data_IF_259408780036
#
_entry.id   IF_259408780036
#
_cell.length_a   1.000
_cell.length_b   1.000
_cell.length_c   1.000
_cell.angle_alpha   90.00
_cell.angle_beta   90.00
_cell.angle_gamma   90.00
#
_symmetry.space_group_name_H-M   'P 1'
#
loop_
_entity.id
_entity.type
_entity.pdbx_description
1 polymer ?
#
# COMPACT_ATOMS: atom_id res chain seq x y z
N UNK A 1 29.82 3.29 36.21
CA UNK A 1 30.41 1.91 36.13
C UNK A 1 28.94 1.10 35.59
N UNK A 2 28.18 0.73 36.81
CA UNK A 2 26.57 -0.33 36.43
C UNK A 2 25.56 1.14 35.44
N UNK A 3 25.70 2.17 36.09
CA UNK A 3 24.47 2.93 34.77
C UNK A 3 24.84 3.35 33.62
N UNK A 4 26.23 3.27 33.53
CA UNK A 4 27.00 3.39 32.17
C UNK A 4 26.57 2.20 30.99
N UNK A 5 26.82 0.88 31.49
CA UNK A 5 26.83 -0.35 30.95
C UNK A 5 24.80 -0.32 30.74
N UNK A 6 23.78 0.15 31.39
CA UNK A 6 22.77 -0.34 31.46
C UNK A 6 21.97 0.97 30.44
N UNK A 7 22.90 1.99 30.14
CA UNK A 7 22.66 3.08 28.82
C UNK A 7 23.48 2.97 27.93
N UNK A 8 24.55 1.78 27.75
CA UNK A 8 24.76 1.32 26.60
C UNK A 8 24.08 0.36 26.06
N UNK A 9 23.78 -0.39 26.98
CA UNK A 9 22.68 -1.43 26.68
C UNK A 9 21.43 -1.20 26.02
N UNK A 10 20.28 -0.18 26.64
CA UNK A 10 19.67 0.37 26.08
C UNK A 10 19.76 1.56 24.63
N UNK A 11 21.09 1.95 24.49
CA UNK A 11 20.67 2.18 23.30
C UNK A 11 21.26 1.54 21.78
N UNK A 12 22.16 0.02 22.32
CA UNK A 12 22.06 -0.66 21.71
C UNK A 12 21.00 -1.45 21.17
N UNK A 13 19.94 -1.66 21.84
CA UNK A 13 18.73 -2.01 22.00
C UNK A 13 17.85 -1.24 20.84
N UNK A 14 18.08 -0.37 21.17
CA UNK A 14 17.37 1.20 20.56
C UNK A 14 17.52 1.37 18.80
N UNK A 15 19.01 1.37 18.56
CA UNK A 15 20.17 0.98 17.41
C UNK A 15 18.99 0.00 16.69
N UNK A 16 19.37 -1.42 17.65
CA UNK A 16 18.86 -2.86 16.79
C UNK A 16 17.29 -2.64 16.17
N UNK A 17 16.60 -2.27 17.36
CA UNK A 17 15.53 -1.93 16.93
C UNK A 17 15.06 -1.38 15.46
N UNK A 18 15.47 -0.02 15.59
CA UNK A 18 15.63 0.92 14.50
C UNK A 18 15.96 0.31 13.62
N UNK A 19 17.11 -0.23 13.37
CA UNK A 19 17.46 -0.99 12.26
C UNK A 19 16.70 -2.17 11.18
N UNK A 20 15.63 -2.66 11.98
CA UNK A 20 14.73 -3.74 12.17
C UNK A 20 13.39 -2.87 11.59
N UNK A 21 12.97 -1.84 11.91
CA UNK A 21 11.78 -1.22 11.82
C UNK A 21 12.19 -0.81 10.04
N UNK A 22 13.49 0.17 9.82
CA UNK A 22 13.89 0.60 8.72
C UNK A 22 13.99 -0.98 7.66
N UNK A 23 14.55 -1.96 8.12
CA UNK A 23 13.99 -3.09 7.53
C UNK A 23 12.57 -3.55 6.42
N UNK A 24 11.68 -3.35 7.31
CA UNK A 24 10.38 -3.77 7.32
C UNK A 24 9.64 -2.70 6.04
N UNK A 25 10.36 -1.56 6.60
CA UNK A 25 9.85 -0.35 5.55
C UNK A 25 10.45 -0.65 4.32
N UNK A 26 11.44 -1.03 4.23
CA UNK A 26 11.96 -1.42 2.99
C UNK A 26 10.98 -2.34 2.41
N UNK A 27 10.69 -3.31 3.10
CA UNK A 27 9.98 -4.65 2.64
C UNK A 27 8.60 -4.15 2.05
N UNK A 28 7.93 -3.36 2.57
CA UNK A 28 6.70 -2.90 2.69
C UNK A 28 6.90 -1.88 0.60
N UNK A 29 8.32 -1.24 0.73
CA UNK A 29 8.37 -0.75 -0.71
C UNK A 29 8.33 -1.77 -1.51
N UNK A 30 9.60 -2.90 -1.28
CA UNK A 30 9.80 -3.79 -2.70
C UNK A 30 8.36 -4.34 -2.86
N UNK A 31 7.27 -4.62 -1.99
CA UNK A 31 5.99 -5.09 -1.96
C UNK A 31 5.12 -4.05 -2.98
N UNK A 32 5.10 -3.15 -2.51
CA UNK A 32 4.81 -1.84 -2.98
C UNK A 32 5.14 -1.74 -4.59
N UNK A 33 5.88 -1.90 -5.07
CA UNK A 33 6.58 -1.19 -6.37
C UNK A 33 5.91 -2.35 -7.51
N UNK A 34 5.69 -3.57 -7.49
CA UNK A 34 4.90 -4.34 -8.57
C UNK A 34 3.23 -3.78 -8.75
N UNK A 35 2.41 -2.98 -7.74
CA UNK A 35 1.61 -2.62 -7.50
C UNK A 35 1.35 -1.36 -8.33
N UNK A 36 2.41 -0.55 -8.09
CA UNK A 36 2.60 0.84 -9.10
C UNK A 36 2.52 0.43 -11.03
N UNK A 37 3.35 -0.35 -10.69
CA UNK A 37 3.61 -1.45 -12.24
C UNK A 37 2.02 -1.88 -12.98
N UNK A 38 1.72 -2.51 -12.35
CA UNK A 38 0.34 -3.26 -12.26
C UNK A 38 -0.78 -2.37 -12.72
N UNK A 39 -1.02 -1.67 -11.66
CA UNK A 39 -2.42 -1.05 -11.56
C UNK A 39 -2.96 -0.29 -12.68
N UNK A 40 -2.00 0.25 -13.49
CA UNK A 40 -2.79 0.80 -14.98
C UNK A 40 -3.03 -0.09 -15.79
N UNK A 41 -2.44 -1.26 -15.78
CA UNK A 41 -2.67 -2.48 -16.91
C UNK A 41 -4.21 -3.26 -16.36
N UNK A 42 -4.13 -3.16 -15.24
CA UNK A 42 -5.66 -3.43 -15.04
C UNK A 42 -7.05 -2.49 -15.77
N UNK A 43 -6.93 -1.15 -15.61
CA UNK A 43 -8.00 -0.63 -16.55
C UNK A 43 -7.77 -1.27 -18.06
N UNK A 44 -6.32 -1.03 -18.87
CA UNK A 44 -6.44 -1.71 -19.72
C UNK A 44 -7.17 -3.21 -20.15
N UNK A 45 -6.74 -3.54 -19.21
CA UNK A 45 -7.46 -5.38 -18.88
C UNK A 45 -8.69 -5.32 -19.01
N UNK A 46 -9.35 -4.61 -18.02
CA UNK A 46 -10.99 -4.33 -17.57
C UNK A 46 -11.56 -3.82 -18.95
N UNK A 47 -10.98 -2.74 -19.63
CA UNK A 47 -12.05 -2.44 -20.46
C UNK A 47 -11.66 -3.00 -21.60
N UNK A 48 -10.48 -4.09 -22.16
CA UNK A 48 -10.93 -4.77 -23.19
C UNK A 48 -11.56 -6.06 -23.29
N UNK A 49 -12.07 -6.23 -21.65
CA UNK A 49 -13.11 -7.41 -21.41
C UNK A 49 -14.14 -7.22 -21.12
N UNK A 50 -14.73 -5.77 -20.95
CA UNK A 50 -15.93 -5.18 -21.43
C UNK A 50 -16.15 -5.11 -22.56
N UNK A 51 -15.51 -4.48 -23.55
CA UNK A 51 -15.25 -4.52 -24.81
C UNK A 51 -16.32 -6.10 -25.05
N UNK A 52 -15.33 -7.12 -24.96
CA UNK A 52 -15.50 -8.14 -25.45
C UNK A 52 -17.03 -8.91 -25.36
N UNK A 53 -17.33 -8.54 -24.02
CA UNK A 53 -18.63 -9.18 -23.31
C UNK A 53 -19.79 -8.15 -24.25
N UNK A 54 -19.62 -7.26 -24.32
CA UNK A 54 -20.07 -6.40 -24.72
C UNK A 54 -21.05 -6.94 -26.37
N UNK A 55 -19.81 -6.90 -27.30
CA UNK A 55 -19.88 -7.41 -28.51
C UNK A 55 -20.26 -8.79 -28.56
N UNK A 56 -20.31 -9.66 -27.58
CA UNK A 56 -20.37 -11.37 -27.28
C UNK A 56 -21.92 -11.05 -27.16
N UNK A 57 -22.61 -10.20 -25.86
CA UNK A 57 -23.60 -10.13 -26.01
C UNK A 57 -25.04 -9.33 -26.76
N UNK A 58 -24.42 -8.35 -27.35
CA UNK A 58 -25.10 -7.82 -27.34
C UNK A 58 -24.98 -7.38 -29.09
N UNK A 59 -24.14 -7.76 -29.29
CA UNK A 59 -24.00 -8.15 -31.07
C UNK A 59 -24.46 -8.76 -31.60
N UNK A 60 -25.15 -10.28 -31.34
CA UNK A 60 -26.25 -10.97 -32.04
C UNK A 60 -27.73 -10.45 -32.15
N UNK A 61 -27.75 -9.44 -30.82
CA UNK A 61 -29.07 -8.64 -31.40
C UNK A 61 -29.51 -7.55 -31.84
N UNK A 62 -28.25 -7.10 -32.74
CA UNK A 62 -28.09 -6.26 -33.60
C UNK A 62 -28.11 -5.10 -32.67
N UNK A 63 -28.10 -4.99 -31.22
CA UNK A 63 -27.43 -3.71 -30.52
C UNK A 63 -26.12 -2.83 -30.55
N UNK A 64 -25.93 -2.30 -31.00
CA UNK A 64 -24.84 -1.17 -31.30
C UNK A 64 -24.29 -0.30 -30.09
N UNK A 65 -23.43 -0.31 -29.70
CA UNK A 65 -22.76 0.27 -28.44
C UNK A 65 -22.43 1.56 -28.50
N UNK A 66 -22.65 2.33 -27.92
CA UNK A 66 -21.96 3.99 -28.98
C UNK A 66 -20.71 4.28 -27.92
N UNK A 67 -19.74 4.80 -28.96
CA UNK A 67 -18.11 5.15 -28.31
C UNK A 67 -18.58 5.92 -27.58
N UNK A 68 -19.25 6.65 -26.85
CA UNK A 68 -19.67 7.72 -25.61
C UNK A 68 -19.88 7.10 -24.41
N UNK A 69 -20.50 5.75 -24.76
CA UNK A 69 -21.24 5.00 -23.55
C UNK A 69 -19.78 4.15 -22.92
N UNK A 70 -18.88 3.42 -23.88
CA UNK A 70 -17.98 3.06 -23.76
C UNK A 70 -16.74 3.74 -23.05
N UNK A 71 -16.63 5.00 -23.78
CA UNK A 71 -15.78 5.84 -23.20
C UNK A 71 -16.18 6.29 -21.27
N UNK A 72 -17.30 6.12 -21.02
CA UNK A 72 -18.05 6.51 -19.85
C UNK A 72 -17.94 5.16 -18.83
N UNK A 73 -18.19 4.11 -19.30
CA UNK A 73 -17.99 3.13 -18.66
C UNK A 73 -16.50 2.85 -18.33
N UNK A 74 -15.37 2.71 -18.99
CA UNK A 74 -14.15 3.16 -19.26
C UNK A 74 -13.54 3.94 -18.40
N UNK A 75 -14.13 5.17 -17.88
CA UNK A 75 -13.53 5.93 -16.85
C UNK A 75 -13.87 5.94 -15.37
N UNK A 76 -15.19 5.11 -15.61
CA UNK A 76 -15.73 4.85 -14.11
C UNK A 76 -14.81 3.85 -13.64
N UNK A 77 -14.78 2.95 -14.51
CA UNK A 77 -13.52 1.52 -14.18
C UNK A 77 -12.36 2.36 -13.66
N UNK A 78 -11.82 2.92 -14.50
CA UNK A 78 -10.25 3.86 -14.20
C UNK A 78 -10.72 4.13 -12.87
N UNK A 79 -11.43 5.30 -12.44
CA UNK A 79 -11.42 5.98 -10.69
C UNK A 79 -11.60 4.61 -10.10
N UNK A 80 -12.21 3.96 -10.42
CA UNK A 80 -12.71 2.78 -9.44
C UNK A 80 -11.36 2.02 -9.32
N UNK A 81 -10.25 2.06 -9.81
CA UNK A 81 -9.63 0.82 -10.08
C UNK A 81 -7.61 1.67 -9.56
N UNK A 82 -8.29 2.87 -9.74
CA UNK A 82 -7.01 4.32 -9.55
C UNK A 82 -6.54 4.14 -7.80
N UNK A 83 -5.51 3.44 -7.98
CA UNK A 83 -4.79 3.56 -6.58
C UNK A 83 -3.39 4.18 -6.64
N UNK A 84 -3.12 5.11 -7.08
CA UNK A 84 -2.17 6.06 -7.49
C UNK A 84 -2.01 7.13 -6.41
N UNK A 85 -3.15 7.45 -5.97
CA UNK A 85 -2.93 8.47 -4.55
C UNK A 85 -2.43 7.78 -3.64
N UNK A 86 -3.00 6.47 -2.95
CA UNK A 86 -2.70 5.54 -2.16
C UNK A 86 -1.20 5.03 -2.29
N UNK A 87 -0.82 4.98 -3.06
CA UNK A 87 1.09 4.61 -3.65
C UNK A 87 1.40 5.46 -2.84
N UNK A 88 1.33 6.60 -3.48
CA UNK A 88 1.82 8.11 -3.16
C UNK A 88 1.66 8.31 -1.41
N UNK A 89 0.55 8.12 -1.29
CA UNK A 89 0.54 8.04 0.16
C UNK A 89 1.18 7.13 0.90
N UNK A 90 1.28 6.43 0.81
CA UNK A 90 1.57 4.99 1.33
C UNK A 90 3.39 5.20 1.67
N UNK A 91 4.16 5.74 0.63
CA UNK A 91 5.60 6.07 0.30
C UNK A 91 5.49 7.19 1.50
N UNK A 92 4.65 8.22 1.23
CA UNK A 92 5.04 10.01 2.04
C UNK A 92 5.19 8.93 3.57
N UNK A 93 4.21 8.19 3.87
CA UNK A 93 4.25 7.64 5.24
C UNK A 93 5.02 6.72 5.97
N UNK A 94 5.73 5.94 5.02
CA UNK A 94 7.03 5.26 5.06
C UNK A 94 8.15 6.04 5.33
N UNK A 95 8.34 7.17 4.25
CA UNK A 95 9.45 8.40 4.47
C UNK A 95 9.13 9.15 5.81
N UNK A 96 8.35 9.29 6.34
CA UNK A 96 8.01 9.95 7.58
C UNK A 96 8.26 9.43 8.67
N UNK A 97 7.70 8.04 8.45
CA UNK A 97 8.39 6.76 9.60
C UNK A 97 9.50 7.02 9.91
N UNK A 98 10.48 6.43 8.67
CA UNK A 98 11.85 6.37 9.02
C UNK A 98 12.80 7.69 9.28
N UNK A 99 11.99 9.15 9.39
CA UNK A 99 12.34 10.15 9.76
C UNK A 99 12.34 10.55 11.11
N UNK A 100 11.59 10.40 11.27
CA UNK A 100 11.02 10.08 12.88
C UNK A 100 12.27 8.89 13.88
N UNK A 101 12.43 7.99 13.16
CA UNK A 101 13.17 6.67 13.73
C UNK A 101 14.85 7.37 14.31
N UNK A 102 14.76 8.84 13.63
CA UNK A 102 16.10 9.74 13.80
C UNK A 102 15.78 10.48 15.17
N UNK A 103 14.54 11.13 15.64
CA UNK A 103 14.38 11.86 16.61
C UNK A 103 13.71 10.82 18.19
N UNK A 104 13.98 11.97 19.15
CA UNK A 104 13.67 11.02 20.41
C UNK A 104 12.38 10.88 20.87
N UNK A 105 12.09 9.97 21.28
CA UNK A 105 10.65 9.48 21.79
C UNK A 105 9.34 9.43 20.86
N UNK A 106 9.42 8.86 19.39
CA UNK A 106 8.25 9.21 18.41
C UNK A 106 7.30 8.22 18.64
N UNK A 107 7.33 7.33 19.38
CA UNK A 107 6.17 6.40 19.93
C UNK A 107 5.12 6.46 19.27
N UNK A 108 4.45 7.53 19.79
CA UNK A 108 2.93 8.19 19.13
C UNK A 108 2.95 8.27 17.77
N UNK A 109 3.67 9.36 17.33
CA UNK A 109 4.14 9.43 15.68
C UNK A 109 3.76 8.51 15.32
N UNK A 110 5.07 8.19 15.49
CA UNK A 110 5.12 6.29 14.29
C UNK A 110 3.70 5.29 14.80
N UNK A 111 3.18 5.13 15.72
CA UNK A 111 2.13 4.45 15.95
C UNK A 111 0.73 5.19 15.01
N UNK A 112 0.53 6.31 14.73
CA UNK A 112 -0.33 7.37 13.76
C UNK A 112 0.30 7.07 12.68
N UNK A 113 1.52 6.86 11.72
CA UNK A 113 1.98 7.09 10.66
C UNK A 113 1.82 5.09 10.13
N UNK A 114 1.61 3.94 11.28
CA UNK A 114 1.77 2.66 11.35
C UNK A 114 -0.18 2.73 10.79
N UNK A 115 -0.69 3.39 11.82
CA UNK A 115 -2.13 3.43 11.39
C UNK A 115 -2.66 3.75 9.59
N UNK A 116 -2.02 5.17 9.37
CA UNK A 116 -2.47 6.24 8.32
C UNK A 116 -1.65 4.90 7.24
N UNK A 117 -0.40 4.25 7.39
CA UNK A 117 -0.41 3.20 6.50
C UNK A 117 -1.04 1.98 5.83
N UNK A 118 -2.08 1.15 7.51
CA UNK A 118 -2.93 0.14 6.94
C UNK A 118 -4.39 1.18 6.13
N UNK A 119 -4.46 2.23 6.35
CA UNK A 119 -5.43 2.75 5.81
C UNK A 119 -5.73 2.72 4.31
N UNK A 120 -4.49 3.37 3.59
CA UNK A 120 -3.36 3.11 2.72
C UNK A 120 -3.87 2.24 2.17
N UNK A 121 -2.99 0.61 2.64
CA UNK A 121 -3.47 -0.46 2.32
C UNK A 121 -4.79 -0.95 2.19
N UNK A 122 -5.24 -0.55 2.66
CA UNK A 122 -6.89 -0.99 2.99
C UNK A 122 -7.69 -0.50 1.89
N UNK A 123 -7.09 0.77 1.22
CA UNK A 123 -7.94 1.29 0.05
C UNK A 123 -7.43 0.82 -1.15
N UNK A 124 -6.40 0.56 -1.26
CA UNK A 124 -5.33 -0.72 -2.27
C UNK A 124 -6.25 -1.92 -2.45
N UNK A 125 -6.49 -2.39 -1.31
CA UNK A 125 -6.84 -3.70 -1.38
C UNK A 125 -8.05 -3.61 -2.13
N UNK A 126 -9.39 -2.71 -1.52
CA UNK A 126 -10.40 -2.24 -2.09
C UNK A 126 -11.03 -1.40 -3.69
N UNK A 127 -9.89 -0.99 -3.85
CA UNK A 127 -10.01 -0.51 -5.18
C UNK A 127 -8.96 -1.94 -6.59
N UNK A 128 -8.35 -2.83 -5.74
CA UNK A 128 -7.34 -3.05 -6.64
C UNK A 128 -8.37 -5.33 -6.62
N UNK A 129 -9.13 -5.19 -7.45
CA UNK A 129 -9.74 -6.54 -7.67
C UNK A 129 -8.93 -8.19 -8.44
N UNK A 130 -7.64 -7.47 -8.65
CA UNK A 130 -6.46 -8.15 -9.15
C UNK A 130 -5.77 -8.84 -8.14
N UNK A 131 -5.91 -10.37 -8.31
CA UNK A 131 -5.15 -11.51 -7.76
C UNK A 131 -3.75 -11.19 -6.81
N UNK A 132 -2.45 -11.10 -7.76
CA UNK A 132 -1.66 -10.40 -7.19
C UNK A 132 -1.31 -9.04 -6.58
N UNK A 133 -2.00 -8.25 -6.63
CA UNK A 133 -2.20 -6.84 -5.94
C UNK A 133 -3.29 -7.52 -4.59
N UNK A 134 -4.17 -8.20 -4.65
CA UNK A 134 -4.74 -8.35 -3.15
C UNK A 134 -3.57 -9.58 -2.58
N UNK A 135 -2.55 -10.13 -3.33
CA UNK A 135 -1.76 -10.77 -1.87
C UNK A 135 -0.41 -10.30 -2.07
N UNK A 136 -0.11 -9.19 -2.67
CA UNK A 136 0.92 -8.09 -2.18
C UNK A 136 0.26 -7.04 -0.57
N UNK A 137 -1.10 -7.25 -1.20
CA UNK A 137 -1.47 -5.99 -0.03
C UNK A 137 -1.44 -6.59 1.05
N UNK A 138 -2.11 -8.17 1.17
CA UNK A 138 -1.62 -8.92 2.29
C UNK A 138 -0.39 -9.64 2.84
N UNK A 139 0.72 -9.47 2.38
CA UNK A 139 1.95 -9.12 3.05
C UNK A 139 2.30 -7.66 3.17
N UNK A 140 1.67 -6.75 2.96
CA UNK A 140 1.92 -5.38 3.21
C UNK A 140 1.18 -4.68 4.76
N UNK A 141 -0.02 -5.30 4.60
CA UNK A 141 -1.07 -5.40 6.14
C UNK A 141 0.07 -6.22 7.12
N UNK A 142 0.47 -7.35 6.89
CA UNK A 142 1.19 -7.97 7.91
C UNK A 142 2.52 -7.16 8.10
N UNK A 143 3.58 -6.67 7.26
CA UNK A 143 4.63 -6.39 7.47
C UNK A 143 4.12 -4.52 8.51
N UNK A 144 3.06 -3.93 7.99
CA UNK A 144 2.56 -2.58 8.63
C UNK A 144 1.86 -3.15 10.15
N UNK A 145 1.28 -4.31 10.45
CA UNK A 145 1.48 -5.01 11.83
C UNK A 145 2.15 -5.09 12.50
N UNK A 146 3.54 -5.75 12.07
CA UNK A 146 4.64 -6.00 13.03
C UNK A 146 5.24 -4.14 12.95
N UNK A 147 5.18 -3.38 11.98
CA UNK A 147 5.59 -2.37 12.98
C UNK A 147 4.70 -1.70 13.81
N UNK A 148 3.50 -1.91 13.81
CA UNK A 148 2.88 -1.60 15.23
C UNK A 148 3.00 -1.80 16.27
N UNK A 149 3.27 -3.42 16.17
CA UNK A 149 3.79 -4.35 17.45
C UNK A 149 4.83 -3.94 17.77
N UNK A 150 5.71 -3.59 16.99
CA UNK A 150 7.16 -3.56 17.64
C UNK A 150 7.10 -1.86 18.19
N UNK A 151 6.29 -0.95 17.77
CA UNK A 151 6.34 0.40 18.27
C UNK A 151 5.64 0.77 19.38
N UNK A 152 5.08 -0.31 19.40
CA UNK A 152 3.88 -0.24 20.82
C UNK A 152 4.83 -1.22 21.98
N UNK A 153 5.67 -2.41 21.47
CA UNK A 153 6.49 -3.15 23.00
C UNK A 153 7.99 -2.09 22.99
N UNK A 154 8.22 -0.73 22.45
CA UNK A 154 8.50 0.29 22.88
C UNK A 154 8.88 1.69 24.09
N UNK A 155 7.55 1.55 23.68
CA UNK A 155 6.83 2.62 24.54
C UNK A 155 6.66 1.80 26.10
#
# INVERSE_FOLDING_TARGET
>A
LALDALDRMRLAEGDALAADLRATCRDIRELAAPIVVRAPLLVEARRDRLLGRLTSSLGPQGVTVSSADVAREVALVAERCDVSEELVRLESHLAQFERLLETEAPGRQLDFLAQELGREANTIASKSPDAAIAHAVVEIKARIERLREQVQNVE
#
